data_IF_920087159773
#
_entry.id   IF_920087159773
#
_cell.length_a   1.000
_cell.length_b   1.000
_cell.length_c   1.000
_cell.angle_alpha   90.00
_cell.angle_beta   90.00
_cell.angle_gamma   90.00
#
_symmetry.space_group_name_H-M   'P 1'
#
loop_
_entity.id
_entity.type
_entity.pdbx_description
1 polymer ?
#
# COMPACT_ATOMS: atom_id res chain seq x y z
N UNK A 1 -47.05 -51.76 61.61
CA UNK A 1 -47.40 -51.48 60.93
C UNK A 1 -47.16 -50.67 60.02
N UNK A 2 -47.82 -51.50 58.59
CA UNK A 2 -47.29 -50.99 57.01
C UNK A 2 -48.23 -50.38 56.22
N UNK A 3 -47.98 -49.42 55.86
CA UNK A 3 -48.78 -48.63 55.29
C UNK A 3 -48.30 -48.91 53.55
N UNK A 4 -48.98 -49.34 52.45
CA UNK A 4 -49.13 -49.44 51.46
C UNK A 4 -48.09 -49.48 50.36
N UNK A 5 -48.55 -49.81 49.27
CA UNK A 5 -47.56 -50.47 48.04
C UNK A 5 -48.46 -49.32 46.63
N UNK A 6 -47.22 -48.52 46.18
CA UNK A 6 -47.01 -48.67 44.28
C UNK A 6 -47.84 -47.97 43.36
N UNK A 7 -47.78 -47.86 41.97
CA UNK A 7 -47.27 -47.03 41.66
C UNK A 7 -47.52 -46.04 40.49
N UNK A 8 -46.35 -45.00 40.20
CA UNK A 8 -46.21 -44.59 38.21
C UNK A 8 -46.70 -44.37 37.38
N UNK A 9 -46.41 -43.00 37.37
CA UNK A 9 -46.25 -42.78 35.97
C UNK A 9 -46.72 -40.85 35.65
N UNK A 10 -45.81 -40.87 34.52
CA UNK A 10 -44.76 -40.30 33.62
C UNK A 10 -44.32 -39.34 33.19
N UNK A 11 -43.27 -38.77 32.60
CA UNK A 11 -42.85 -37.91 31.82
C UNK A 11 -42.58 -36.87 32.10
N UNK A 12 -41.63 -35.72 31.68
CA UNK A 12 -41.44 -34.32 31.53
C UNK A 12 -40.25 -33.63 32.02
N UNK A 13 -38.97 -34.38 30.67
CA UNK A 13 -37.76 -33.98 30.25
C UNK A 13 -37.84 -32.86 30.14
N UNK A 14 -37.53 -31.84 30.60
CA UNK A 14 -36.29 -30.40 30.03
C UNK A 14 -35.66 -29.86 30.71
N UNK A 15 -34.58 -30.37 30.12
CA UNK A 15 -33.15 -29.28 30.37
C UNK A 15 -33.24 -28.16 30.41
N UNK A 16 -33.16 -27.40 31.50
CA UNK A 16 -32.36 -25.69 31.32
C UNK A 16 -31.54 -25.45 31.27
N UNK A 17 -31.01 -25.16 29.90
CA UNK A 17 -29.76 -24.05 29.84
C UNK A 17 -28.73 -23.27 30.79
N UNK A 18 -27.76 -23.52 30.34
CA UNK A 18 -26.74 -22.31 30.95
C UNK A 18 -25.82 -21.83 30.15
N UNK A 19 -25.75 -20.34 30.02
CA UNK A 19 -24.58 -20.08 29.18
C UNK A 19 -25.35 -18.62 29.21
N UNK A 20 -24.77 -17.43 29.86
CA UNK A 20 -23.24 -16.76 29.78
C UNK A 20 -23.05 -15.74 29.27
N UNK A 21 -23.80 -14.29 29.60
CA UNK A 21 -23.57 -13.13 28.75
C UNK A 21 -22.02 -12.54 29.17
N UNK A 22 -21.40 -12.92 27.73
CA UNK A 22 -20.13 -12.24 27.36
C UNK A 22 -20.63 -11.06 26.61
N UNK A 23 -20.68 -9.64 26.74
CA UNK A 23 -20.34 -8.85 25.91
C UNK A 23 -18.90 -8.23 25.68
N UNK A 24 -18.35 -8.32 24.43
CA UNK A 24 -17.26 -7.63 24.15
C UNK A 24 -17.42 -6.01 23.08
N UNK A 25 -16.87 -5.56 24.06
CA UNK A 25 -16.59 -3.89 23.78
C UNK A 25 -16.00 -3.62 22.55
N UNK A 26 -16.10 -3.14 20.99
CA UNK A 26 -15.84 -2.80 19.62
C UNK A 26 -15.02 -1.53 20.48
N UNK A 27 -13.73 -1.87 20.69
CA UNK A 27 -13.00 -0.38 20.45
C UNK A 27 -13.10 0.11 18.82
N UNK A 28 -13.74 0.77 18.15
CA UNK A 28 -13.46 1.40 17.26
C UNK A 28 -12.65 2.64 17.37
N UNK A 29 -11.33 2.67 16.83
CA UNK A 29 -10.40 3.88 16.30
C UNK A 29 -11.02 4.53 15.15
N UNK A 30 -11.23 5.75 15.35
CA UNK A 30 -11.73 7.07 14.56
C UNK A 30 -10.19 7.32 14.23
N UNK A 31 -9.97 6.90 13.19
CA UNK A 31 -8.95 7.58 12.43
C UNK A 31 -9.61 8.57 11.34
N UNK A 32 -9.62 9.92 11.86
CA UNK A 32 -9.79 10.94 10.79
C UNK A 32 -8.84 10.98 9.69
N UNK A 33 -9.37 10.40 8.58
CA UNK A 33 -8.95 9.95 7.34
C UNK A 33 -10.18 9.93 6.38
N UNK A 34 -10.66 10.81 5.69
CA UNK A 34 -12.23 11.10 5.26
C UNK A 34 -11.72 10.19 3.84
N UNK A 35 -11.65 8.95 3.93
CA UNK A 35 -11.87 8.34 2.31
C UNK A 35 -11.86 6.52 2.20
N UNK A 36 -12.90 6.34 1.97
CA UNK A 36 -13.11 5.19 1.92
C UNK A 36 -13.59 3.99 3.22
N UNK A 37 -14.30 3.02 3.02
CA UNK A 37 -14.23 2.36 4.42
C UNK A 37 -13.27 1.18 4.41
N UNK A 38 -12.28 1.33 3.72
CA UNK A 38 -10.96 0.18 4.24
C UNK A 38 -9.97 1.23 4.95
N UNK A 39 -9.06 0.64 5.61
CA UNK A 39 -7.76 1.36 6.28
C UNK A 39 -6.77 1.44 5.18
N UNK A 40 -6.36 2.73 5.38
CA UNK A 40 -4.97 3.17 4.74
C UNK A 40 -3.55 2.22 5.15
N UNK A 41 -2.88 1.66 4.57
CA UNK A 41 -1.90 0.67 5.31
C UNK A 41 -0.54 1.84 5.40
N UNK A 42 0.23 0.90 6.44
CA UNK A 42 1.36 1.37 7.16
C UNK A 42 2.13 1.03 6.38
N UNK A 43 2.23 0.09 5.28
CA UNK A 43 3.12 -1.08 4.75
C UNK A 43 2.18 -1.03 3.38
N UNK A 44 3.43 -0.94 1.88
CA UNK A 44 2.49 -1.19 0.78
C UNK A 44 3.59 -2.29 0.39
N UNK A 45 3.08 -3.22 -0.09
CA UNK A 45 3.74 -4.78 -0.49
C UNK A 45 4.68 -5.05 0.14
N UNK A 46 4.68 -4.75 1.60
CA UNK A 46 5.54 -5.32 2.90
C UNK A 46 6.90 -4.30 2.78
N UNK A 47 6.77 -3.16 2.28
CA UNK A 47 7.48 -1.77 2.29
C UNK A 47 6.55 -1.33 3.63
N UNK A 48 7.53 -0.33 4.45
CA UNK A 48 6.89 1.35 5.52
C UNK A 48 6.97 1.68 4.51
N UNK A 49 5.69 2.41 5.03
CA UNK A 49 4.72 4.10 4.45
C UNK A 49 4.35 4.44 5.50
N UNK A 50 4.43 6.21 4.74
CA UNK A 50 3.80 6.76 5.31
C UNK A 50 2.14 7.01 5.06
N UNK A 51 1.27 6.36 5.84
CA UNK A 51 -0.22 6.18 5.30
C UNK A 51 -0.30 7.71 4.64
N UNK A 52 -0.58 8.53 5.69
CA UNK A 52 -0.60 10.27 5.37
C UNK A 52 -0.16 10.55 4.16
N UNK A 53 0.88 10.19 3.50
CA UNK A 53 1.24 10.20 2.07
C UNK A 53 0.28 9.52 1.22
N UNK A 54 0.50 8.13 1.53
CA UNK A 54 -0.59 7.40 0.63
C UNK A 54 -1.60 7.55 0.25
N UNK A 55 -2.64 8.31 1.42
CA UNK A 55 -4.16 8.26 1.48
C UNK A 55 -4.36 9.28 0.54
N UNK A 56 -3.91 10.45 -0.01
CA UNK A 56 -4.54 11.21 -0.96
C UNK A 56 -4.43 10.61 -2.54
N UNK A 57 -3.73 9.33 -2.45
CA UNK A 57 -3.32 8.82 -4.06
C UNK A 57 -4.00 8.16 -4.18
N UNK A 58 -5.49 7.73 -3.33
CA UNK A 58 -6.27 6.17 -3.06
C UNK A 58 -7.74 7.24 -3.21
N UNK A 59 -8.47 6.67 -3.95
CA UNK A 59 -10.02 7.14 -4.30
C UNK A 59 -10.84 6.00 -2.90
N UNK A 60 -12.13 6.86 -2.70
CA UNK A 60 -12.98 6.12 -2.10
C UNK A 60 -13.06 4.99 -2.27
N UNK A 61 -13.73 4.12 -2.10
CA UNK A 61 -14.14 2.48 -2.04
C UNK A 61 -14.11 1.77 -0.77
N UNK A 62 -14.44 0.48 -0.64
CA UNK A 62 -15.03 -0.37 0.45
C UNK A 62 -13.86 -1.42 0.21
N UNK A 63 -12.53 -1.76 -0.51
CA UNK A 63 -11.70 -2.97 0.06
C UNK A 63 -10.26 -2.78 -0.84
N UNK A 64 -9.72 -2.46 -0.12
CA UNK A 64 -8.08 -2.22 -0.78
C UNK A 64 -7.40 -3.81 -0.62
N UNK A 65 -6.81 -3.86 -1.87
CA UNK A 65 -6.11 -4.95 -1.69
C UNK A 65 -4.51 -4.52 -2.62
N UNK A 66 -2.97 -5.32 -2.22
CA UNK A 66 -2.29 -5.56 -2.63
C UNK A 66 -1.73 -6.68 -3.47
N UNK A 67 -0.50 -6.89 -4.36
CA UNK A 67 -0.32 -7.50 -5.15
C UNK A 67 1.09 -7.33 -5.45
N UNK A 68 2.21 -7.93 -4.82
CA UNK A 68 3.47 -7.73 -5.69
C UNK A 68 4.13 -8.76 -6.49
N UNK A 69 5.17 -8.52 -7.10
CA UNK A 69 5.52 -9.50 -8.37
C UNK A 69 6.64 -9.13 -8.19
N UNK A 70 7.38 -10.09 -8.63
CA UNK A 70 9.07 -10.45 -8.61
C UNK A 70 9.07 -10.47 -9.90
N UNK A 71 9.79 -9.38 -11.14
CA UNK A 71 9.55 -9.36 -11.97
C UNK A 71 11.24 -10.01 -12.80
N UNK A 72 11.77 -10.55 -12.03
CA UNK A 72 13.60 -11.18 -12.05
C UNK A 72 14.51 -10.63 -11.45
N UNK A 73 15.81 -10.46 -12.02
CA UNK A 73 17.18 -10.14 -10.67
C UNK A 73 16.93 -8.59 -10.16
N UNK A 74 16.58 -8.00 -9.65
CA UNK A 74 16.81 -6.58 -9.06
C UNK A 74 15.12 -5.93 -9.93
N UNK A 75 14.39 -6.56 -10.21
CA UNK A 75 13.39 -6.08 -10.46
C UNK A 75 11.80 -6.38 -9.60
N UNK A 76 11.07 -5.38 -9.06
CA UNK A 76 10.06 -6.23 -8.18
C UNK A 76 8.96 -4.67 -8.55
N UNK A 77 8.02 -5.24 -8.12
CA UNK A 77 6.44 -4.14 -8.62
C UNK A 77 5.18 -4.43 -7.59
N UNK A 78 4.92 -3.45 -7.24
CA UNK A 78 3.42 -3.97 -6.37
C UNK A 78 2.42 -2.96 -6.88
N UNK A 79 0.90 -3.52 -7.35
CA UNK A 79 0.22 -3.00 -7.64
C UNK A 79 -1.01 -3.11 -6.15
N UNK A 80 -1.38 -2.03 -6.12
CA UNK A 80 -2.36 -1.23 -5.47
C UNK A 80 -3.82 -1.11 -5.84
N UNK A 81 -4.66 -1.78 -5.32
CA UNK A 81 -6.24 -1.97 -5.52
C UNK A 81 -7.17 -1.31 -5.05
N UNK A 82 -8.22 -0.92 -5.44
CA UNK A 82 -9.14 -0.19 -4.66
C UNK A 82 -10.65 -0.68 -5.29
N UNK A 83 -11.25 -1.30 -4.56
CA UNK A 83 -12.44 -2.21 -5.44
C UNK A 83 -12.39 -2.94 -6.62
N UNK A 84 -11.23 -3.64 -6.70
CA UNK A 84 -10.87 -4.24 -7.76
C UNK A 84 -10.27 -3.83 -9.19
N UNK A 85 -10.40 -2.32 -9.09
CA UNK A 85 -9.21 -1.20 -9.90
C UNK A 85 -7.93 -0.81 -9.53
N UNK A 86 -7.01 -1.04 -10.40
CA UNK A 86 -5.54 -0.79 -9.47
C UNK A 86 -5.63 1.03 -9.92
N UNK A 87 -5.31 1.19 -9.02
CA UNK A 87 -5.41 2.86 -8.65
C UNK A 87 -3.69 3.12 -8.53
N UNK A 88 -2.76 2.70 -7.86
CA UNK A 88 -1.80 2.78 -7.65
C UNK A 88 -0.44 1.31 -8.09
N UNK A 89 0.47 1.61 -8.75
CA UNK A 89 1.77 0.97 -9.43
C UNK A 89 3.01 1.26 -8.98
N UNK A 90 3.23 0.53 -8.22
CA UNK A 90 4.73 0.84 -7.95
C UNK A 90 5.70 -0.12 -8.69
N UNK A 91 7.21 -0.01 -8.79
CA UNK A 91 8.21 -0.23 -9.50
C UNK A 91 9.51 0.00 -9.01
N UNK A 92 10.19 -1.17 -8.69
CA UNK A 92 11.50 -0.84 -8.06
C UNK A 92 12.65 -1.48 -9.10
N UNK A 93 13.53 -0.98 -9.35
CA UNK A 93 14.46 -1.48 -10.27
C UNK A 93 16.08 -1.17 -9.82
N UNK A 94 16.80 -2.22 -9.57
CA UNK A 94 18.42 -2.12 -9.55
C UNK A 94 18.52 -1.97 -11.04
N UNK A 95 19.39 -0.93 -11.44
CA UNK A 95 20.26 -0.76 -12.56
C UNK A 95 22.01 -0.53 -12.67
N UNK A 96 22.57 -0.58 -13.58
CA UNK A 96 24.20 -0.28 -13.83
C UNK A 96 23.83 1.18 -13.70
N UNK A 97 24.87 1.54 -12.76
CA UNK A 97 25.10 3.01 -12.60
C UNK A 97 25.40 4.38 -13.78
N UNK A 98 24.93 5.25 -13.81
CA UNK A 98 24.81 5.82 -15.40
C UNK A 98 23.89 5.08 -15.73
N UNK A 99 22.69 4.34 -15.66
CA UNK A 99 21.90 4.73 -16.49
C UNK A 99 20.62 5.35 -16.10
N UNK A 100 20.55 6.16 -17.09
CA UNK A 100 19.83 7.65 -17.36
C UNK A 100 18.28 7.55 -17.05
N UNK A 101 17.72 7.30 -15.73
CA UNK A 101 16.49 6.63 -15.36
C UNK A 101 15.22 7.11 -15.14
N UNK A 102 16.21 8.66 -14.68
CA UNK A 102 15.27 10.03 -14.55
C UNK A 102 15.57 11.00 -15.33
N UNK A 103 15.17 11.38 -15.91
CA UNK A 103 14.95 12.75 -17.12
C UNK A 103 13.62 13.19 -17.76
N UNK A 104 13.64 14.15 -17.96
CA UNK A 104 12.46 14.98 -18.83
C UNK A 104 12.37 14.24 -20.50
N UNK A 105 13.54 13.19 -20.71
CA UNK A 105 13.11 12.63 -21.81
C UNK A 105 12.91 11.07 -21.51
N UNK A 106 12.53 10.83 -20.29
CA UNK A 106 12.35 9.43 -19.97
C UNK A 106 10.75 8.98 -20.36
N UNK A 107 10.52 7.83 -21.29
CA UNK A 107 9.71 7.52 -22.26
C UNK A 107 9.02 6.73 -21.12
N UNK A 108 8.87 6.60 -20.05
CA UNK A 108 8.02 6.44 -19.16
C UNK A 108 7.40 7.44 -18.06
N UNK A 109 7.70 8.05 -18.01
CA UNK A 109 7.50 9.28 -17.33
C UNK A 109 7.02 10.36 -18.10
N UNK A 110 7.16 10.00 -19.58
CA UNK A 110 6.68 10.91 -20.36
C UNK A 110 5.28 10.70 -20.65
N UNK A 111 4.65 9.08 -21.09
CA UNK A 111 3.76 8.75 -20.61
C UNK A 111 2.67 9.10 -19.81
N UNK A 112 3.03 9.54 -18.26
CA UNK A 112 2.36 9.96 -17.70
C UNK A 112 2.01 11.87 -17.33
N UNK A 113 2.30 12.09 -18.18
CA UNK A 113 2.37 13.62 -18.51
C UNK A 113 3.73 14.71 -18.77
N UNK A 114 3.51 15.46 -18.13
CA UNK A 114 5.10 16.75 -18.53
C UNK A 114 5.92 16.45 -17.66
N UNK A 115 6.89 15.36 -17.65
CA UNK A 115 7.38 15.48 -16.57
C UNK A 115 8.88 16.97 -16.02
N UNK A 116 8.90 16.53 -15.06
CA UNK A 116 9.52 17.78 -14.25
C UNK A 116 10.65 17.32 -13.52
N UNK A 117 12.26 17.43 -13.63
CA UNK A 117 13.33 17.32 -12.27
C UNK A 117 12.66 18.17 -11.04
N UNK A 118 12.86 17.56 -10.34
CA UNK A 118 12.51 17.79 -8.43
C UNK A 118 13.84 17.58 -7.92
N UNK A 119 14.16 18.08 -6.34
CA UNK A 119 15.07 18.28 -5.71
C UNK A 119 14.14 17.13 -4.46
N UNK A 120 15.12 16.40 -3.57
CA UNK A 120 14.41 16.33 -2.27
C UNK A 120 13.87 14.65 -2.36
N UNK A 121 14.17 13.99 -3.25
CA UNK A 121 14.41 12.11 -2.99
C UNK A 121 15.44 11.70 -3.49
N UNK A 122 16.17 11.08 -3.29
CA UNK A 122 17.35 10.38 -3.88
C UNK A 122 18.08 11.56 -4.33
N UNK A 123 19.08 10.84 -5.36
CA UNK A 123 20.31 11.51 -6.02
C UNK A 123 19.67 12.54 -7.27
N UNK A 124 18.64 12.21 -7.82
CA UNK A 124 17.96 12.89 -8.70
C UNK A 124 16.31 12.09 -8.98
N UNK A 125 15.82 12.59 -9.04
CA UNK A 125 13.96 12.86 -8.93
C UNK A 125 13.47 13.89 -10.23
N UNK A 126 12.04 13.07 -10.59
CA UNK A 126 11.26 14.00 -11.54
C UNK A 126 9.66 13.30 -11.12
N UNK A 127 9.27 14.41 -11.63
CA UNK A 127 7.18 14.17 -11.31
C UNK A 127 7.01 14.90 -12.85
N UNK A 128 5.72 13.92 -12.75
CA UNK A 128 5.28 14.11 -14.29
C UNK A 128 3.93 14.00 -13.66
N UNK A 129 2.67 14.31 -14.64
CA UNK A 129 1.17 14.26 -14.23
C UNK A 129 0.60 13.26 -13.39
N UNK A 130 1.07 12.02 -13.82
CA UNK A 130 0.55 10.74 -13.01
C UNK A 130 1.42 9.66 -12.99
N UNK A 131 2.78 10.56 -12.10
CA UNK A 131 3.83 9.53 -11.65
C UNK A 131 4.88 10.08 -11.20
N UNK A 132 5.81 9.72 -10.78
CA UNK A 132 6.97 10.32 -10.03
C UNK A 132 8.08 8.75 -10.19
N UNK A 133 9.24 9.65 -10.15
CA UNK A 133 10.70 8.64 -10.30
C UNK A 133 11.48 9.03 -9.58
N UNK A 134 12.28 8.53 -8.87
CA UNK A 134 13.48 8.66 -7.68
C UNK A 134 14.44 8.22 -8.20
N UNK A 135 16.06 7.63 -8.55
CA UNK A 135 16.83 6.92 -8.39
C UNK A 135 17.94 7.61 -7.24
N UNK A 136 18.74 6.49 -6.88
CA UNK A 136 20.03 6.76 -5.73
C UNK A 136 20.93 5.85 -5.86
N UNK A 137 22.07 6.37 -6.24
CA UNK A 137 23.76 5.19 -6.38
C UNK A 137 23.89 4.65 -5.33
N UNK A 138 23.79 3.50 -5.24
CA UNK A 138 24.06 2.09 -4.18
C UNK A 138 24.65 1.22 -4.42
N UNK A 139 24.95 0.30 -3.23
CA UNK A 139 25.88 -0.71 -3.09
C UNK A 139 24.62 -1.99 -3.05
N UNK A 140 24.73 -3.00 -4.42
CA UNK A 140 23.84 -4.00 -4.54
C UNK A 140 24.42 -5.54 -4.50
N UNK A 141 24.74 -6.33 -3.88
CA UNK A 141 25.64 -7.75 -4.24
C UNK A 141 26.77 -7.15 -3.95
N UNK A 142 27.76 -6.17 -3.53
CA UNK A 142 28.80 -5.82 -3.50
C UNK A 142 29.41 -5.34 -4.90
N UNK A 143 28.43 -4.86 -5.66
CA UNK A 143 29.00 -4.03 -6.95
C UNK A 143 27.95 -2.81 -6.47
N UNK A 144 28.93 -1.60 -7.37
CA UNK A 144 28.11 0.06 -7.43
C UNK A 144 27.18 -0.56 -8.50
N UNK A 145 26.02 0.11 -8.04
CA UNK A 145 24.80 0.05 -8.71
C UNK A 145 23.95 1.70 -8.57
N UNK A 146 22.45 1.03 -8.98
CA UNK A 146 21.72 1.80 -8.41
C UNK A 146 20.10 1.61 -8.28
N UNK A 147 19.63 2.32 -7.41
CA UNK A 147 18.22 1.75 -7.40
C UNK A 147 17.23 3.17 -7.71
N UNK A 148 16.34 2.56 -8.24
CA UNK A 148 15.16 3.26 -9.48
C UNK A 148 13.87 2.93 -8.93
N UNK A 149 13.57 3.63 -8.39
CA UNK A 149 11.97 3.88 -7.90
C UNK A 149 10.71 4.71 -8.88
N UNK A 150 9.80 3.77 -8.98
CA UNK A 150 8.91 4.38 -9.77
C UNK A 150 7.16 4.37 -9.11
N UNK A 151 6.33 5.12 -8.67
CA UNK A 151 5.13 5.57 -8.45
C UNK A 151 4.47 5.79 -9.32
N UNK A 152 3.03 5.46 -9.86
CA UNK A 152 2.28 5.56 -11.08
C UNK A 152 1.17 5.72 -10.68
N UNK A 153 0.23 6.33 -10.94
CA UNK A 153 -1.61 6.61 -11.09
C UNK A 153 -1.99 5.83 -12.41
N UNK A 154 -2.73 4.91 -12.04
CA UNK A 154 -3.21 3.68 -13.00
C UNK A 154 -4.77 4.02 -13.15
N UNK A 155 -5.61 4.60 -12.08
CA UNK A 155 -7.10 4.38 -12.36
C UNK A 155 -7.33 5.76 -13.53
N UNK A 156 -8.33 5.93 -14.52
CA UNK A 156 -9.06 6.44 -15.46
C UNK A 156 -8.95 8.14 -14.67
N UNK A 157 -9.67 8.05 -13.76
CA UNK A 157 -9.67 9.17 -13.00
C UNK A 157 -9.07 9.21 -11.97
N UNK A 158 -7.58 9.64 -11.43
CA UNK A 158 -6.42 9.33 -10.75
C UNK A 158 -6.92 10.66 -9.66
N UNK A 159 -6.46 10.43 -7.95
CA UNK A 159 -6.93 11.38 -7.17
C UNK A 159 -5.50 11.68 -7.08
N UNK A 160 -5.49 12.98 -6.22
CA UNK A 160 -6.23 14.36 -6.46
C UNK A 160 -6.24 14.70 -8.12
N UNK A 161 -7.72 15.27 -8.51
CA UNK A 161 -8.06 15.40 -9.80
C UNK A 161 -7.66 16.53 -10.61
N UNK A 162 -6.93 18.38 -9.63
CA UNK A 162 -6.06 18.52 -10.05
C UNK A 162 -4.29 18.47 -9.96
N UNK A 163 -3.96 18.78 -11.63
CA UNK A 163 -2.39 17.88 -11.31
C UNK A 163 -1.69 18.52 -10.41
N UNK A 164 -1.56 19.69 -10.00
CA UNK A 164 -0.80 20.53 -9.24
C UNK A 164 -0.67 19.82 -7.50
N UNK A 165 -1.84 19.33 -7.62
CA UNK A 165 -2.04 18.82 -6.02
C UNK A 165 -1.88 17.23 -6.26
N UNK A 166 -2.00 16.84 -7.32
CA UNK A 166 -1.30 15.36 -7.88
C UNK A 166 0.01 14.90 -7.59
N UNK A 167 0.49 16.24 -8.55
CA UNK A 167 2.31 15.88 -8.49
C UNK A 167 2.68 16.38 -6.77
N UNK A 168 2.12 17.03 -6.18
CA UNK A 168 2.83 17.14 -4.69
C UNK A 168 2.64 16.13 -4.01
N UNK A 169 1.48 15.24 -4.40
CA UNK A 169 0.93 14.21 -3.73
C UNK A 169 1.95 13.00 -3.78
N UNK A 170 2.32 13.16 -5.44
CA UNK A 170 2.98 11.42 -5.97
C UNK A 170 4.45 12.29 -4.63
N UNK A 171 4.56 12.94 -4.85
CA UNK A 171 6.18 13.25 -4.72
C UNK A 171 6.19 13.13 -2.75
N UNK A 172 5.47 13.17 -2.28
CA UNK A 172 5.25 13.14 -0.86
C UNK A 172 5.17 11.58 -0.54
N UNK A 173 4.66 10.80 -1.10
CA UNK A 173 4.53 9.47 -1.17
C UNK A 173 5.28 9.14 -1.44
N UNK A 174 6.67 9.23 -2.94
CA UNK A 174 7.52 9.14 -3.15
C UNK A 174 8.90 9.04 -2.43
N UNK A 175 8.83 10.29 -1.61
CA UNK A 175 9.64 10.29 -0.68
C UNK A 175 9.32 9.70 0.76
N UNK A 176 8.63 9.34 0.99
CA UNK A 176 8.20 8.36 1.83
C UNK A 176 8.73 6.97 1.34
N UNK A 177 8.42 6.42 0.14
CA UNK A 177 8.51 5.32 -0.01
C UNK A 177 9.56 4.85 -0.49
N UNK A 178 10.26 5.48 -1.60
CA UNK A 178 11.35 5.46 -2.25
C UNK A 178 12.70 4.74 -1.18
N UNK A 179 13.22 5.47 -0.33
CA UNK A 179 14.21 4.75 0.50
C UNK A 179 14.29 3.13 1.40
N UNK A 180 13.12 3.00 2.02
CA UNK A 180 12.66 1.87 2.21
C UNK A 180 12.57 0.76 1.20
N UNK A 181 11.89 0.86 0.51
CA UNK A 181 11.92 0.09 -1.44
C UNK A 181 13.29 -0.15 -1.46
N UNK A 182 13.89 0.67 -1.50
CA UNK A 182 15.67 0.55 -1.96
C UNK A 182 15.97 -0.44 -0.95
N UNK A 183 15.79 0.09 -0.06
CA UNK A 183 16.48 -1.24 1.20
C UNK A 183 15.93 -2.44 1.26
N UNK A 184 15.09 -2.65 1.24
CA UNK A 184 13.77 -3.87 0.74
C UNK A 184 14.66 -4.74 -0.29
N UNK A 185 15.25 -3.95 -1.42
CA UNK A 185 15.92 -4.44 -2.66
C UNK A 185 17.04 -5.32 -2.10
N UNK A 186 18.02 -4.77 -0.63
CA UNK A 186 19.09 -4.95 -0.69
C UNK A 186 19.91 -3.26 -0.95
N UNK A 187 19.19 -2.93 -1.46
CA UNK A 187 19.83 -1.35 -2.19
C UNK A 187 20.75 -0.61 -0.94
N UNK A 188 22.19 -0.74 -0.54
CA UNK A 188 22.62 -0.61 0.39
C UNK A 188 23.42 1.22 0.32
N UNK A 189 23.27 2.35 0.85
CA UNK A 189 23.39 3.23 0.79
C UNK A 189 25.32 2.95 0.86
#
# INVERSE_FOLDING_TARGET
MTTTMRPARRRGARALAAAAVAGSLALAAAGCGESGDYAVPDRVCGVPVDADTLSPLLPDGEKLTESRRDKGPGSKSCRVTVDDTLVVYLAGDITDRGTDAVSPGDRGLRRLGEPALVQGVGDKAAVADGGAKAMASCTYKGEPRQFVGLVQLEADAPVPAKTPERRDALLAFLKSWFPAAGEAQGCAP
#
